data_IF_695871432147
#
_entry.id   IF_695871432147
#
_cell.length_a   1.000
_cell.length_b   1.000
_cell.length_c   1.000
_cell.angle_alpha   90.00
_cell.angle_beta   90.00
_cell.angle_gamma   90.00
#
_symmetry.space_group_name_H-M   'P 1'
#
loop_
_entity.id
_entity.type
_entity.pdbx_description
1 polymer ?
#
# COMPACT_ATOMS: atom_id res chain seq x y z
N UNK A 1 -43.09 24.08 3.21
CA UNK A 1 -41.81 24.22 3.94
C UNK A 1 -41.37 22.95 3.60
N UNK A 2 -40.63 22.79 2.53
CA UNK A 2 -39.55 21.44 2.10
C UNK A 2 -38.39 21.42 2.99
N UNK A 3 -38.33 20.01 3.73
CA UNK A 3 -37.90 19.55 4.47
C UNK A 3 -36.07 19.08 3.42
N UNK A 4 -34.88 20.10 3.79
CA UNK A 4 -34.04 19.69 3.59
C UNK A 4 -33.78 18.15 3.58
N UNK A 5 -33.52 17.67 2.52
CA UNK A 5 -32.85 16.21 2.38
C UNK A 5 -31.41 15.90 3.57
N UNK A 6 -31.39 15.67 4.48
CA UNK A 6 -30.40 15.10 5.31
C UNK A 6 -29.38 14.51 4.13
N UNK A 7 -28.31 15.61 4.60
CA UNK A 7 -27.05 14.86 3.83
C UNK A 7 -26.35 14.14 4.93
N UNK A 8 -26.64 12.77 4.99
CA UNK A 8 -25.88 12.09 5.37
C UNK A 8 -24.31 11.99 5.26
N UNK A 9 -23.57 12.62 6.38
CA UNK A 9 -22.11 12.80 6.20
C UNK A 9 -21.79 11.72 6.56
N UNK A 10 -21.26 10.42 5.77
CA UNK A 10 -20.80 9.08 6.04
C UNK A 10 -19.26 9.77 6.28
N UNK A 11 -18.37 9.60 7.91
CA UNK A 11 -17.24 9.61 7.86
C UNK A 11 -16.48 9.37 6.98
N UNK A 12 -15.50 9.46 6.66
CA UNK A 12 -14.28 9.83 5.92
C UNK A 12 -13.73 8.28 5.61
N UNK A 13 -13.61 7.27 5.35
CA UNK A 13 -13.44 6.05 5.89
C UNK A 13 -11.99 6.29 5.41
N UNK A 14 -11.03 7.33 5.31
CA UNK A 14 -9.73 7.15 5.04
C UNK A 14 -9.01 8.87 5.75
N UNK A 15 -7.96 7.47 6.62
CA UNK A 15 -7.59 8.29 7.65
C UNK A 15 -5.78 8.48 7.22
N UNK A 16 -5.58 9.76 7.03
CA UNK A 16 -4.00 9.67 6.82
C UNK A 16 -2.89 9.43 7.87
N UNK A 17 -1.94 8.56 7.02
CA UNK A 17 -1.04 8.40 7.77
C UNK A 17 0.17 9.39 8.15
N UNK A 18 0.24 9.49 9.56
CA UNK A 18 0.53 10.48 10.14
C UNK A 18 1.18 10.20 12.19
N UNK A 19 2.07 9.12 11.46
CA UNK A 19 3.18 8.62 12.78
C UNK A 19 4.46 8.90 12.87
N UNK A 20 5.29 9.21 13.88
CA UNK A 20 6.64 9.67 13.75
C UNK A 20 7.36 8.28 13.25
N UNK A 21 7.09 7.44 14.25
CA UNK A 21 7.47 5.77 13.40
C UNK A 21 7.61 5.51 12.52
N UNK A 22 6.54 5.31 11.49
CA UNK A 22 6.04 5.47 10.03
C UNK A 22 7.03 5.87 9.11
N UNK A 23 7.32 5.33 8.23
CA UNK A 23 8.51 6.24 7.25
C UNK A 23 7.32 5.88 6.09
N UNK A 24 7.42 6.76 5.40
CA UNK A 24 6.64 7.46 3.98
C UNK A 24 7.67 7.68 3.07
N UNK A 25 7.51 6.52 1.73
CA UNK A 25 7.86 6.57 0.69
C UNK A 25 7.40 6.60 -0.56
N UNK A 26 6.35 7.38 -0.64
CA UNK A 26 5.32 6.71 -1.75
C UNK A 26 6.25 6.84 -3.24
N UNK A 27 6.08 5.60 -3.75
CA UNK A 27 7.33 5.17 -4.99
C UNK A 27 5.93 6.11 -6.13
N UNK A 28 4.84 5.93 -5.61
CA UNK A 28 4.06 6.69 -7.35
C UNK A 28 4.29 8.16 -6.88
N UNK A 29 4.93 8.79 -6.08
CA UNK A 29 4.69 10.71 -6.12
C UNK A 29 5.76 11.11 -6.45
N UNK A 30 6.88 9.72 -7.04
CA UNK A 30 7.81 10.59 -7.60
C UNK A 30 8.27 8.98 -9.05
N UNK A 31 8.78 9.58 -9.64
CA UNK A 31 9.77 8.93 -10.77
C UNK A 31 10.03 7.39 -10.32
N UNK A 32 10.43 7.09 -9.41
CA UNK A 32 11.51 5.57 -9.19
C UNK A 32 10.46 4.69 -8.81
N UNK A 33 9.66 4.52 -10.11
CA UNK A 33 8.53 3.32 -9.97
C UNK A 33 8.39 2.69 -11.33
N UNK A 34 7.67 1.51 -11.26
CA UNK A 34 8.02 0.95 -12.84
C UNK A 34 7.04 1.85 -13.90
N UNK A 35 6.88 2.41 -13.78
CA UNK A 35 6.01 3.69 -15.34
C UNK A 35 7.09 4.63 -15.36
N UNK A 36 8.14 4.76 -14.44
CA UNK A 36 9.16 5.87 -14.93
C UNK A 36 8.62 7.35 -14.75
N UNK A 37 7.81 7.78 -14.43
CA UNK A 37 6.75 9.03 -13.93
C UNK A 37 6.14 8.73 -12.77
N UNK A 38 5.87 10.36 -12.01
CA UNK A 38 4.70 10.42 -10.96
C UNK A 38 3.27 10.09 -11.35
N UNK A 39 2.66 9.28 -10.82
CA UNK A 39 1.34 8.71 -11.07
C UNK A 39 0.71 9.59 -9.92
N UNK A 40 1.13 10.24 -8.65
CA UNK A 40 0.46 11.15 -8.05
C UNK A 40 1.17 12.15 -7.89
N UNK A 41 0.48 13.42 -7.76
CA UNK A 41 0.70 14.42 -7.29
C UNK A 41 1.10 15.30 -5.95
N UNK A 42 1.01 14.26 -5.22
CA UNK A 42 1.36 13.85 -3.36
C UNK A 42 2.11 13.42 -3.00
N UNK A 43 2.29 12.91 -2.29
CA UNK A 43 3.01 12.05 -1.27
C UNK A 43 2.14 11.86 0.33
N UNK A 44 1.16 12.13 -0.08
CA UNK A 44 0.42 11.97 1.23
C UNK A 44 -0.45 10.38 1.54
N UNK A 45 0.09 9.47 2.89
CA UNK A 45 -0.10 8.26 2.68
C UNK A 45 -1.64 8.35 2.98
N UNK A 46 -2.53 7.35 2.53
CA UNK A 46 -3.78 7.51 3.07
C UNK A 46 -4.36 5.85 3.64
N UNK A 47 -4.88 5.66 4.81
CA UNK A 47 -5.55 4.18 4.72
C UNK A 47 -6.57 4.46 5.75
N UNK A 48 -7.70 2.99 5.14
CA UNK A 48 -8.65 2.97 5.86
C UNK A 48 -8.71 2.62 7.37
N UNK A 49 -9.55 3.15 8.20
CA UNK A 49 -9.41 3.38 9.24
C UNK A 49 -9.60 1.91 9.91
N UNK A 50 -10.37 0.88 9.54
CA UNK A 50 -10.49 -0.49 10.13
C UNK A 50 -8.70 -1.00 9.44
N UNK A 51 -8.17 -0.62 8.63
CA UNK A 51 -6.82 -0.72 8.63
C UNK A 51 -5.48 -0.61 10.10
N UNK A 52 -6.01 0.57 10.72
CA UNK A 52 -4.93 1.48 11.28
C UNK A 52 -4.72 0.79 12.66
N UNK A 53 -5.82 -0.53 13.23
CA UNK A 53 -5.10 -1.08 14.52
C UNK A 53 -4.52 -2.17 13.80
N UNK A 54 -4.52 -3.37 12.41
CA UNK A 54 -2.91 -3.99 12.41
C UNK A 54 -2.15 -3.15 12.17
N UNK A 55 -1.79 -2.33 11.44
CA UNK A 55 -1.13 -1.38 11.18
C UNK A 55 -0.42 -1.14 12.47
N UNK A 56 -0.87 -0.53 13.11
CA UNK A 56 -0.26 -0.39 14.77
C UNK A 56 0.48 -1.35 15.13
N UNK A 57 -0.26 -2.70 15.31
CA UNK A 57 0.24 -3.63 15.88
C UNK A 57 1.22 -4.27 15.18
N UNK A 58 1.53 -3.73 13.98
CA UNK A 58 3.07 -4.28 13.07
C UNK A 58 4.09 -3.39 13.57
N UNK A 59 3.53 -2.07 13.48
CA UNK A 59 4.64 -1.38 13.65
C UNK A 59 5.21 -1.49 15.37
N UNK A 60 4.20 -2.08 16.44
CA UNK A 60 5.08 -2.57 17.38
C UNK A 60 5.85 -3.76 17.40
N UNK A 61 5.19 -4.38 16.87
CA UNK A 61 5.93 -5.50 16.84
C UNK A 61 7.16 -5.74 16.20
N UNK A 62 7.02 -4.65 15.37
CA UNK A 62 9.04 -4.51 14.31
C UNK A 62 9.46 -3.48 15.05
N UNK A 63 9.09 -2.99 16.26
CA UNK A 63 9.94 -1.94 17.12
C UNK A 63 10.63 -2.68 18.04
N UNK A 64 9.69 -3.90 18.61
CA UNK A 64 10.49 -4.76 19.56
C UNK A 64 11.68 -5.59 18.82
N UNK A 65 11.74 -5.79 17.41
CA UNK A 65 12.75 -6.17 17.43
C UNK A 65 14.02 -5.19 16.69
N UNK A 66 13.65 -3.88 17.26
CA UNK A 66 14.58 -2.94 16.75
C UNK A 66 14.43 -2.18 15.00
N UNK A 67 13.25 -2.83 14.88
CA UNK A 67 12.94 -2.29 13.36
C UNK A 67 12.05 -1.27 13.29
N UNK A 68 11.74 -0.54 12.50
CA UNK A 68 10.91 0.31 11.87
C UNK A 68 10.04 -0.39 10.53
N UNK A 69 8.64 0.32 10.02
CA UNK A 69 8.25 -0.05 8.77
C UNK A 69 8.33 1.64 7.67
N UNK A 70 8.22 1.01 6.62
CA UNK A 70 8.53 1.85 5.65
C UNK A 70 7.06 1.64 4.48
N UNK A 71 6.70 2.42 4.22
CA UNK A 71 5.48 2.38 3.28
C UNK A 71 5.99 2.81 1.94
N UNK A 72 5.18 1.62 1.13
CA UNK A 72 5.52 2.30 -0.53
C UNK A 72 4.54 2.68 -1.10
N UNK A 73 3.67 2.46 -0.87
CA UNK A 73 2.07 2.48 -0.88
C UNK A 73 0.93 2.38 -0.12
N UNK A 74 -0.03 2.57 -0.35
CA UNK A 74 -1.41 2.93 0.73
C UNK A 74 -2.43 2.53 -0.07
N UNK A 75 -3.41 3.71 0.34
CA UNK A 75 -4.60 4.14 -0.87
C UNK A 75 -3.98 4.69 -1.97
N UNK A 76 -4.58 3.97 -3.20
CA UNK A 76 -4.33 4.27 -4.29
C UNK A 76 -5.46 4.19 -5.11
N UNK A 77 -5.96 5.98 -5.37
CA UNK A 77 -6.95 6.12 -6.00
C UNK A 77 -7.19 5.09 -7.33
N UNK A 78 -8.68 4.64 -7.53
CA UNK A 78 -9.02 4.26 -8.95
C UNK A 78 -8.21 4.75 -10.26
N UNK A 79 -8.16 5.89 -10.01
CA UNK A 79 -7.74 6.69 -11.29
C UNK A 79 -6.35 6.20 -11.55
N UNK A 80 -5.47 6.47 -10.17
CA UNK A 80 -4.27 5.98 -10.20
C UNK A 80 -4.04 4.46 -10.82
N UNK A 81 -4.75 3.44 -10.10
CA UNK A 81 -5.48 2.27 -10.63
C UNK A 81 -4.93 2.01 -12.12
N UNK A 82 -5.59 2.90 -12.83
CA UNK A 82 -5.95 2.73 -14.28
C UNK A 82 -4.70 3.22 -14.91
N UNK A 83 -4.26 3.97 -14.74
CA UNK A 83 -2.42 4.77 -15.32
C UNK A 83 -1.63 3.46 -14.97
N UNK A 84 -1.60 3.00 -14.00
CA UNK A 84 -0.86 1.97 -13.67
C UNK A 84 -1.09 0.05 -14.49
N UNK A 85 -2.23 0.09 -14.78
CA UNK A 85 -2.76 -0.85 -15.31
C UNK A 85 -2.35 -0.61 -17.16
N UNK A 86 -2.91 0.79 -17.61
CA UNK A 86 -2.55 1.24 -18.94
C UNK A 86 -1.39 0.74 -19.21
N UNK A 87 -0.47 1.21 -18.24
CA UNK A 87 1.29 1.11 -18.89
C UNK A 87 1.79 -0.23 -18.69
N UNK A 88 0.95 -0.97 -17.91
CA UNK A 88 1.21 -2.52 -17.55
C UNK A 88 0.43 -3.74 -17.34
N UNK A 89 -0.64 -3.91 -18.69
CA UNK A 89 -1.92 -4.76 -17.87
C UNK A 89 -1.72 -6.37 -17.80
N UNK A 90 -0.71 -6.27 -16.71
CA UNK A 90 -0.46 -7.58 -15.98
C UNK A 90 -1.17 -8.14 -15.05
N UNK A 91 -1.88 -8.58 -15.10
CA UNK A 91 -2.69 -9.19 -13.94
C UNK A 91 -2.29 -10.41 -12.86
N UNK A 92 -1.08 -10.68 -13.16
CA UNK A 92 0.12 -11.58 -12.34
C UNK A 92 0.23 -10.37 -11.12
N UNK A 93 0.81 -9.07 -11.52
CA UNK A 93 1.37 -8.49 -10.45
C UNK A 93 0.74 -7.31 -10.16
N UNK A 94 -0.64 -6.96 -11.11
CA UNK A 94 -1.39 -5.61 -11.09
C UNK A 94 -2.92 -5.90 -10.84
N UNK A 95 -3.57 -5.44 -10.11
CA UNK A 95 -4.72 -5.62 -9.58
C UNK A 95 -5.33 -5.34 -11.18
N UNK A 96 -6.70 -5.86 -12.01
CA UNK A 96 -7.60 -5.33 -13.21
C UNK A 96 -8.40 -4.40 -12.67
N UNK A 97 -7.98 -2.99 -12.97
CA UNK A 97 -9.31 -1.99 -12.46
C UNK A 97 -10.63 -2.15 -12.24
N UNK A 98 -11.25 -2.97 -13.49
CA UNK A 98 -12.38 -3.67 -13.62
C UNK A 98 -12.86 -4.44 -12.46
N UNK A 99 -12.45 -5.41 -11.93
CA UNK A 99 -12.26 -6.02 -10.81
C UNK A 99 -11.83 -5.34 -9.46
N UNK A 100 -11.03 -4.60 -9.33
CA UNK A 100 -10.60 -3.69 -8.26
C UNK A 100 -9.67 -3.90 -7.52
N UNK A 101 -8.62 -2.76 -7.07
CA UNK A 101 -7.75 -3.48 -6.27
C UNK A 101 -7.65 -2.97 -4.63
N UNK A 102 -7.11 -4.56 -4.26
CA UNK A 102 -7.04 -3.74 -2.22
C UNK A 102 -6.93 -2.39 -1.84
N UNK A 103 -6.03 -1.86 -2.98
CA UNK A 103 -5.07 -0.13 -2.74
C UNK A 103 -6.03 0.94 -3.06
N UNK A 104 -6.81 0.57 -3.75
CA UNK A 104 -8.21 1.33 -4.48
C UNK A 104 -9.65 1.14 -2.96
N UNK A 105 -9.22 0.31 -2.36
CA UNK A 105 -10.14 0.00 -1.66
C UNK A 105 -9.55 0.86 0.08
N UNK A 106 -8.26 1.31 -0.01
CA UNK A 106 -7.62 2.10 1.06
C UNK A 106 -7.23 0.92 2.04
N UNK A 107 -6.95 -0.77 2.10
CA UNK A 107 -6.93 -1.30 3.05
C UNK A 107 -5.99 -2.90 2.40
N UNK A 108 -4.98 -2.32 1.98
CA UNK A 108 -3.64 -2.28 0.96
C UNK A 108 -2.66 -1.15 1.18
N UNK A 109 -1.29 -2.02 2.50
CA UNK A 109 -0.07 -1.48 1.64
C UNK A 109 1.07 -2.13 1.33
N UNK A 110 1.68 -1.52 0.49
CA UNK A 110 3.21 -1.85 -0.03
C UNK A 110 4.59 -1.18 1.16
N UNK A 111 4.72 -2.44 1.62
CA UNK A 111 5.88 -1.97 2.74
C UNK A 111 6.96 -2.88 2.77
N UNK A 112 8.31 -2.06 3.08
CA UNK A 112 9.53 -3.04 3.94
C UNK A 112 9.64 -2.74 5.27
N UNK A 113 10.84 -3.43 6.15
CA UNK A 113 11.47 -3.16 7.19
C UNK A 113 12.38 -2.66 7.10
N UNK A 114 13.01 -1.45 8.20
CA UNK A 114 14.19 -0.58 7.80
C UNK A 114 14.76 -0.82 9.52
N UNK A 115 16.09 -0.74 9.59
CA UNK A 115 16.89 -0.99 10.52
C UNK A 115 16.35 0.81 11.43
N UNK A 116 17.49 1.05 12.64
CA UNK A 116 16.71 1.77 13.58
C UNK A 116 17.61 3.35 12.38
N UNK A 117 18.22 2.86 12.08
CA UNK A 117 19.03 4.22 11.21
C UNK A 117 17.55 4.84 10.12
N UNK A 118 16.82 3.84 9.57
CA UNK A 118 15.82 4.07 8.50
C UNK A 118 16.71 3.64 6.89
N UNK A 119 17.57 2.67 7.46
CA UNK A 119 17.72 1.97 5.61
C UNK A 119 17.22 0.86 5.96
N UNK A 120 16.80 0.41 4.31
CA UNK A 120 15.77 -0.91 4.49
C UNK A 120 16.42 -1.71 4.01
N UNK A 121 15.97 -3.35 5.00
CA UNK A 121 16.55 -4.45 5.00
C UNK A 121 16.42 -5.08 3.64
N UNK A 122 17.83 -5.70 3.21
CA UNK A 122 17.52 -6.57 1.86
C UNK A 122 16.48 -7.40 1.90
N UNK A 123 15.67 -7.39 0.73
CA UNK A 123 14.67 -8.02 0.23
C UNK A 123 14.52 -8.78 -0.89
N UNK A 124 16.11 -8.74 -1.28
CA UNK A 124 16.09 -9.84 -2.76
C UNK A 124 15.80 -9.42 -3.88
N UNK A 125 15.03 -8.55 -4.38
CA UNK A 125 14.64 -8.08 -4.92
C UNK A 125 13.83 -6.27 -4.95
N UNK A 126 13.79 -5.31 -5.91
CA UNK A 126 13.45 -3.74 -5.67
C UNK A 126 11.68 -4.04 -5.60
N UNK A 127 11.26 -3.28 -4.48
CA UNK A 127 9.73 -2.83 -4.99
C UNK A 127 9.15 -3.17 -6.65
N UNK A 128 8.23 -3.09 -6.56
CA UNK A 128 7.43 -3.35 -8.28
C UNK A 128 8.39 -4.18 -9.09
N UNK A 129 8.80 -5.54 -8.30
CA UNK A 129 10.40 -6.03 -9.38
C UNK A 129 9.19 -6.80 -9.73
N UNK A 130 8.43 -7.11 -10.95
CA UNK A 130 7.56 -8.28 -11.50
C UNK A 130 8.40 -9.50 -12.30
N UNK A 131 8.51 -10.13 -10.82
CA UNK A 131 9.60 -11.23 -11.25
C UNK A 131 9.20 -12.11 -10.46
N UNK A 132 9.54 -13.53 -10.80
CA UNK A 132 9.12 -14.91 -9.54
C UNK A 132 10.38 -14.65 -8.51
N UNK A 133 11.51 -14.09 -8.59
CA UNK A 133 12.24 -13.98 -7.52
C UNK A 133 11.40 -12.73 -6.30
N UNK A 134 10.13 -11.79 -6.69
CA UNK A 134 9.50 -11.56 -6.00
C UNK A 134 8.44 -12.31 -4.93
N UNK A 135 8.67 -13.31 -5.35
CA UNK A 135 7.48 -14.50 -4.72
C UNK A 135 7.74 -14.95 -3.55
N UNK A 136 6.85 -15.12 -2.47
CA UNK A 136 7.51 -15.14 -1.12
C UNK A 136 7.51 -16.63 -1.19
N UNK A 137 8.52 -17.34 -0.02
CA UNK A 137 9.47 -18.70 -0.22
C UNK A 137 10.18 -18.78 -1.34
N UNK A 138 10.39 -17.83 -2.57
CA UNK A 138 11.54 -17.87 -3.21
C UNK A 138 12.91 -18.29 -2.88
N UNK A 139 13.58 -19.09 -3.16
CA UNK A 139 15.03 -19.07 -2.32
C UNK A 139 16.16 -19.13 -3.36
N UNK A 140 15.98 -18.77 -4.61
CA UNK A 140 16.88 -18.38 -5.46
C UNK A 140 17.44 -16.66 -5.32
N UNK A 141 16.94 -16.34 -4.20
CA UNK A 141 17.93 -15.08 -3.65
C UNK A 141 18.36 -15.19 -2.22
N UNK A 142 19.19 -14.09 -2.01
CA UNK A 142 20.52 -14.12 -0.77
C UNK A 142 19.56 -14.66 0.38
N UNK A 143 20.18 -15.16 1.59
CA UNK A 143 19.53 -16.06 2.62
C UNK A 143 19.11 -15.41 3.69
N UNK A 144 20.06 -13.76 3.44
CA UNK A 144 19.72 -12.99 4.19
C UNK A 144 18.23 -11.92 3.63
N UNK A 145 18.17 -12.01 2.95
CA UNK A 145 16.77 -11.36 1.94
C UNK A 145 15.50 -12.17 2.51
N UNK A 146 16.23 -13.56 1.97
CA UNK A 146 14.96 -14.94 2.31
C UNK A 146 14.59 -14.86 4.12
N UNK A 147 15.73 -14.13 5.25
CA UNK A 147 15.18 -14.23 6.24
C UNK A 147 14.47 -12.98 6.68
N UNK A 148 14.69 -11.77 6.31
CA UNK A 148 13.86 -10.79 6.02
C UNK A 148 12.63 -10.62 5.98
N UNK A 149 12.13 -11.13 4.73
CA UNK A 149 11.07 -11.66 4.07
C UNK A 149 9.95 -12.06 4.96
N UNK A 150 10.53 -13.38 5.68
CA UNK A 150 9.54 -14.39 6.86
C UNK A 150 9.79 -13.29 7.98
N UNK A 151 10.52 -12.74 8.48
CA UNK A 151 10.16 -11.80 9.73
C UNK A 151 9.04 -10.83 9.40
N UNK A 152 8.95 -9.88 7.81
CA UNK A 152 8.26 -9.11 7.38
C UNK A 152 7.01 -10.05 7.50
N UNK A 153 6.43 -11.05 6.63
CA UNK A 153 5.94 -11.84 6.59
C UNK A 153 4.78 -11.96 8.13
N UNK A 154 6.04 -12.85 8.92
CA UNK A 154 5.72 -13.05 10.48
C UNK A 154 5.09 -11.83 11.05
N UNK A 155 6.02 -10.90 10.94
CA UNK A 155 4.86 -9.26 11.83
C UNK A 155 3.55 -9.04 11.46
N UNK A 156 3.60 -9.00 9.77
CA UNK A 156 2.58 -8.48 9.73
C UNK A 156 1.38 -9.42 9.30
N UNK A 157 1.44 -10.63 9.22
CA UNK A 157 0.19 -12.13 9.67
C UNK A 157 0.44 -12.00 11.04
N UNK A 158 0.84 -11.81 12.38
CA UNK A 158 1.02 -11.57 13.54
C UNK A 158 -0.18 -10.62 13.65
N UNK A 159 -0.06 -9.34 13.09
CA UNK A 159 -0.64 -8.23 12.97
C UNK A 159 -2.29 -8.25 12.84
N UNK A 160 -2.15 -8.98 12.17
CA UNK A 160 -4.02 -8.99 11.23
C UNK A 160 -3.56 -9.29 9.97
N UNK A 161 -2.83 -8.57 8.84
CA UNK A 161 -2.88 -8.36 7.90
C UNK A 161 -2.54 -10.59 6.63
N UNK A 162 -3.49 -10.22 5.87
CA UNK A 162 -3.21 -11.31 4.74
C UNK A 162 -2.39 -10.67 3.92
N UNK A 163 -1.74 -11.00 2.82
CA UNK A 163 -0.33 -11.45 2.13
C UNK A 163 -0.82 -11.59 0.58
N UNK A 164 -0.11 -11.27 -0.32
CA UNK A 164 -0.30 -11.43 -2.14
C UNK A 164 0.85 -12.61 -1.86
N UNK A 165 0.76 -13.65 -2.16
CA UNK A 165 2.06 -14.44 -2.66
C UNK A 165 3.22 -14.01 -3.82
N UNK A 166 2.56 -13.53 -4.57
CA UNK A 166 3.62 -13.45 -5.61
C UNK A 166 4.52 -11.99 -5.35
N UNK A 167 4.15 -11.20 -4.10
CA UNK A 167 4.38 -9.65 -4.21
C UNK A 167 5.20 -9.97 -2.30
N UNK A 168 6.55 -9.74 -2.44
CA UNK A 168 6.78 -9.88 -0.99
C UNK A 168 6.72 -8.53 -0.21
N UNK A 169 6.52 -7.60 -1.03
CA UNK A 169 5.69 -5.99 -0.33
C UNK A 169 4.35 -5.76 0.24
N UNK A 170 3.34 -6.72 -0.38
CA UNK A 170 1.90 -6.68 -0.41
C UNK A 170 1.13 -7.49 0.59
N UNK A 171 0.51 -6.55 1.57
CA UNK A 171 -0.55 -6.57 2.79
C UNK A 171 -1.42 -6.19 2.74
N UNK A 172 -2.72 -6.89 3.27
CA UNK A 172 -3.96 -6.34 2.73
C UNK A 172 -5.10 -6.68 3.84
N UNK A 173 -6.15 -6.17 4.60
CA UNK A 173 -7.39 -6.73 4.76
C UNK A 173 -8.02 -8.38 4.47
N UNK A 174 -8.19 -8.61 5.06
CA UNK A 174 -9.17 -9.90 4.57
C UNK A 174 -10.62 -9.71 4.24
N UNK A 175 -10.92 -10.19 3.35
CA UNK A 175 -12.35 -9.86 2.84
C UNK A 175 -12.50 -8.23 2.15
N UNK A 176 -11.48 -7.92 1.00
CA UNK A 176 -11.18 -6.92 0.88
C UNK A 176 -12.50 -6.55 -0.29
N UNK A 177 -13.11 -7.65 -0.92
CA UNK A 177 -14.54 -7.16 -1.08
C UNK A 177 -15.61 -6.46 -0.99
N UNK A 178 -15.58 -6.82 0.59
CA UNK A 178 -16.46 -6.31 1.24
C UNK A 178 -16.42 -4.57 1.53
N UNK A 179 -14.97 -4.14 1.18
CA UNK A 179 -14.85 -2.86 1.23
C UNK A 179 -15.40 -2.00 -0.35
N UNK A 180 -15.25 -1.21 -0.26
CA UNK A 180 -16.13 -0.34 -1.57
C UNK A 180 -14.88 0.34 -2.33
N UNK A 181 -14.77 0.30 -3.41
CA UNK A 181 -13.48 1.47 -4.48
C UNK A 181 -13.90 2.59 -3.89
N UNK A 182 -12.85 2.92 -4.24
CA UNK A 182 -12.64 4.99 -3.36
C UNK A 182 -12.10 5.38 -5.09
N UNK A 183 -12.27 6.78 -5.35
CA UNK A 183 -12.04 7.42 -6.32
C UNK A 183 -11.06 8.55 -5.56
N UNK A 184 -10.05 9.36 -5.51
CA UNK A 184 -9.77 10.34 -5.49
C UNK A 184 -10.62 11.66 -5.04
N UNK A 185 -11.46 12.11 -5.02
CA UNK A 185 -12.85 12.61 -4.34
C UNK A 185 -12.70 11.94 -3.23
N UNK A 186 -12.12 10.66 -2.43
CA UNK A 186 -12.71 10.15 -1.30
C UNK A 186 -11.85 11.15 -0.65
N UNK A 187 -10.92 12.05 -0.94
CA UNK A 187 -10.06 12.71 0.16
C UNK A 187 -10.09 13.56 0.27
N UNK A 188 -10.16 14.87 1.27
CA UNK A 188 -10.77 15.70 1.81
C UNK A 188 -9.77 16.94 0.49
N UNK A 189 -8.17 16.34 0.04
CA UNK A 189 -7.61 17.01 -0.78
C UNK A 189 -7.08 16.01 -1.85
N UNK A 190 -7.57 15.96 -2.83
CA UNK A 190 -6.80 14.98 -3.78
C UNK A 190 -5.69 14.68 -4.60
N UNK A 191 -4.84 13.57 -4.43
CA UNK A 191 -3.44 13.01 -4.34
C UNK A 191 -2.84 12.94 -5.79
N UNK A 192 -3.93 13.00 -7.11
CA UNK A 192 -3.95 12.85 -8.22
C UNK A 192 -3.58 14.54 -8.88
N UNK A 193 -2.38 14.48 -9.78
CA UNK A 193 -2.72 15.40 -10.33
C UNK A 193 -3.51 16.33 -11.09
N UNK A 194 -3.75 17.54 -10.93
CA UNK A 194 -5.25 18.16 -11.45
C UNK A 194 -5.37 18.07 -13.02
N UNK A 195 -4.09 18.24 -13.63
CA UNK A 195 -4.55 17.85 -15.05
C UNK A 195 -4.61 16.43 -15.83
N UNK A 196 -5.17 15.36 -15.15
CA UNK A 196 -5.34 14.25 -15.44
C UNK A 196 -6.93 13.49 -15.31
N UNK A 197 -7.70 14.49 -15.14
CA UNK A 197 -8.95 14.75 -15.49
C UNK A 197 -9.36 14.37 -16.70
N UNK A 198 -9.45 13.09 -17.46
CA UNK A 198 -9.86 12.97 -18.85
C UNK A 198 -10.79 11.54 -18.64
#
# INVERSE_FOLDING_TARGET
>A
MGADPLIEIFPMPLVRLDFPELLLSLAYAGPDNFTGRAVYGRADGWLHQNALPPLQRAMTLAHQQGLRLRIFDAFRPQEAQWILWHHTPDPEFLADPRQGSAHSRGIALDLTLTDASGRDLPMGTAYDSFTRHSHHGNTEIEAAAQANRHLLLGIMTAAGWDFNRNEWWHYQLFRAETYPLLSDSALPEPMMPKNQSA
#
